data_IF_571563565429
#
_entry.id   IF_571563565429
#
_cell.length_a   1.000
_cell.length_b   1.000
_cell.length_c   1.000
_cell.angle_alpha   90.00
_cell.angle_beta   90.00
_cell.angle_gamma   90.00
#
_symmetry.space_group_name_H-M   'P 1'
#
loop_
_entity.id
_entity.type
_entity.pdbx_description
1 polymer ?
#
# COMPACT_ATOMS: atom_id res chain seq x y z
N UNK A 1 8.21 -21.73 22.55
CA UNK A 1 6.37 -21.00 23.11
C UNK A 1 5.58 -22.02 22.96
N UNK A 2 5.48 -22.92 24.14
CA UNK A 2 4.50 -24.14 23.99
C UNK A 2 3.27 -23.22 23.85
N UNK A 3 1.87 -24.54 23.03
CA UNK A 3 0.81 -23.48 22.64
C UNK A 3 -0.40 -25.19 23.60
N UNK A 4 -0.74 -25.04 24.29
CA UNK A 4 -1.81 -25.56 25.30
C UNK A 4 -3.06 -25.12 23.90
N UNK A 5 -3.68 -26.80 24.11
CA UNK A 5 -4.87 -26.74 23.03
C UNK A 5 -5.70 -27.49 24.07
N UNK A 6 -7.09 -26.75 24.42
CA UNK A 6 -7.98 -27.14 25.09
C UNK A 6 -9.35 -27.26 24.45
N UNK A 7 -9.88 -28.31 24.36
CA UNK A 7 -11.44 -28.61 23.60
C UNK A 7 -12.25 -28.81 25.06
N UNK A 8 -13.82 -28.39 25.18
CA UNK A 8 -14.50 -28.11 26.00
C UNK A 8 -15.78 -28.37 25.07
N UNK A 9 -16.81 -29.64 25.57
CA UNK A 9 -17.20 -29.95 24.89
C UNK A 9 -18.58 -29.63 26.15
N UNK A 10 -20.09 -29.47 25.64
CA UNK A 10 -20.73 -29.02 26.71
C UNK A 10 -22.20 -30.00 25.96
N UNK A 11 -22.76 -30.39 26.70
CA UNK A 11 -24.35 -31.07 26.39
C UNK A 11 -25.56 -30.43 26.71
N UNK A 12 -27.00 -30.24 26.34
CA UNK A 12 -27.57 -29.24 26.88
C UNK A 12 -28.09 -29.36 28.48
N UNK A 13 -27.93 -30.74 28.97
CA UNK A 13 -28.10 -31.07 30.04
C UNK A 13 -27.06 -30.58 31.63
N UNK A 14 -26.15 -29.97 30.74
CA UNK A 14 -24.65 -28.85 31.53
C UNK A 14 -23.60 -30.41 32.00
N UNK A 15 -23.73 -31.51 31.19
CA UNK A 15 -22.83 -31.58 31.42
C UNK A 15 -21.34 -31.81 30.42
N UNK A 16 -20.54 -31.33 31.00
CA UNK A 16 -18.99 -31.19 30.43
C UNK A 16 -17.95 -32.31 29.98
N UNK A 17 -17.56 -32.33 29.28
CA UNK A 17 -16.19 -32.77 29.12
C UNK A 17 -14.71 -32.00 28.20
N UNK A 18 -13.84 -32.25 29.19
CA UNK A 18 -13.17 -31.48 28.36
C UNK A 18 -11.18 -32.17 28.51
N UNK A 19 -10.76 -31.93 26.97
CA UNK A 19 -9.73 -32.77 26.76
C UNK A 19 -8.57 -31.41 26.69
N UNK A 20 -7.84 -31.94 27.20
CA UNK A 20 -5.96 -30.68 27.37
C UNK A 20 -5.01 -31.39 26.52
N UNK A 21 -4.71 -31.63 25.33
CA UNK A 21 -3.36 -31.48 24.55
C UNK A 21 -2.30 -30.79 24.60
N UNK A 22 -1.26 -31.34 25.11
CA UNK A 22 0.03 -30.22 25.15
C UNK A 22 0.70 -31.15 24.03
N UNK A 23 0.72 -30.09 22.88
CA UNK A 23 1.26 -30.33 21.42
C UNK A 23 2.12 -29.88 20.85
N UNK A 24 3.60 -29.82 21.28
CA UNK A 24 4.43 -28.97 20.74
C UNK A 24 4.78 -29.12 19.27
N UNK A 25 4.35 -30.01 18.48
CA UNK A 25 4.65 -30.15 17.42
C UNK A 25 3.37 -29.48 16.56
N UNK A 26 4.04 -28.16 15.16
CA UNK A 26 3.12 -27.68 14.29
C UNK A 26 2.41 -28.22 13.85
N UNK A 27 2.55 -29.33 13.34
CA UNK A 27 1.96 -30.21 12.42
C UNK A 27 0.83 -30.87 12.72
N UNK A 28 0.99 -31.25 14.06
CA UNK A 28 0.09 -31.81 14.31
C UNK A 28 -1.00 -31.08 15.07
N UNK A 29 -0.47 -30.01 15.75
CA UNK A 29 -1.17 -28.71 16.03
C UNK A 29 -2.51 -28.66 15.15
N UNK A 30 -1.82 -28.13 13.52
CA UNK A 30 -3.18 -28.08 12.13
C UNK A 30 -3.84 -29.55 12.01
N UNK A 31 -3.37 -30.35 12.28
CA UNK A 31 -4.20 -31.60 12.04
C UNK A 31 -5.67 -31.44 13.23
N UNK A 32 -4.97 -31.04 14.19
CA UNK A 32 -6.19 -31.46 15.88
C UNK A 32 -7.13 -30.83 14.95
N UNK A 33 -7.12 -28.68 14.94
CA UNK A 33 -7.86 -28.10 14.59
C UNK A 33 -8.40 -28.20 13.47
N UNK A 34 -7.91 -29.06 12.15
CA UNK A 34 -8.74 -29.66 11.30
C UNK A 34 -9.84 -30.71 11.55
N UNK A 35 -10.02 -31.46 12.05
CA UNK A 35 -10.23 -32.24 12.82
C UNK A 35 -11.37 -32.23 13.69
N UNK A 36 -10.97 -30.70 14.51
CA UNK A 36 -12.77 -30.31 15.39
C UNK A 36 -13.06 -29.74 14.19
N UNK A 37 -12.99 -28.62 13.51
CA UNK A 37 -13.80 -27.95 12.48
C UNK A 37 -14.55 -29.44 11.64
N UNK A 38 -13.88 -30.33 10.95
CA UNK A 38 -14.49 -31.49 10.43
C UNK A 38 -15.58 -31.74 11.06
N UNK A 39 -15.72 -31.99 12.55
CA UNK A 39 -16.38 -33.22 13.60
C UNK A 39 -17.92 -32.14 13.74
N UNK A 40 -17.85 -30.50 13.62
CA UNK A 40 -18.79 -29.55 12.85
C UNK A 40 -19.12 -29.48 11.98
N UNK A 41 -19.07 -30.11 10.97
CA UNK A 41 -19.59 -30.26 9.93
C UNK A 41 -18.84 -28.75 8.84
N UNK A 42 -17.75 -28.81 9.47
CA UNK A 42 -17.26 -27.03 8.49
C UNK A 42 -15.97 -27.99 8.06
N UNK A 43 -15.74 -28.35 6.47
CA UNK A 43 -15.28 -28.56 5.32
C UNK A 43 -14.76 -27.76 5.01
N UNK A 44 -13.51 -28.09 5.84
CA UNK A 44 -12.43 -26.31 5.64
C UNK A 44 -11.24 -26.80 5.47
N UNK A 45 -9.92 -27.06 4.04
CA UNK A 45 -9.22 -27.65 4.25
C UNK A 45 -8.22 -26.47 4.51
N UNK A 46 -7.83 -26.40 5.91
CA UNK A 46 -6.20 -25.77 6.42
C UNK A 46 -5.55 -26.20 5.54
N UNK A 47 -4.89 -27.03 5.49
CA UNK A 47 -3.61 -27.60 5.04
C UNK A 47 -3.52 -26.77 3.26
N UNK A 48 -4.60 -26.99 2.48
CA UNK A 48 -4.66 -26.15 1.39
C UNK A 48 -4.58 -24.88 1.69
N UNK A 49 -5.38 -24.22 2.81
CA UNK A 49 -5.27 -22.71 2.83
C UNK A 49 -3.98 -22.50 3.39
N UNK A 50 -2.85 -22.87 4.05
CA UNK A 50 -1.30 -22.67 4.58
C UNK A 50 -0.48 -22.81 3.04
N UNK A 51 -0.66 -23.94 2.32
CA UNK A 51 -0.25 -23.96 1.48
C UNK A 51 -0.18 -22.56 0.65
N UNK A 52 -1.54 -22.16 0.62
CA UNK A 52 -1.50 -20.85 -0.63
C UNK A 52 -0.73 -19.48 0.38
N UNK A 53 -0.93 -19.22 1.52
CA UNK A 53 -0.46 -18.58 2.55
C UNK A 53 1.00 -18.68 1.85
N UNK A 54 2.10 -19.52 1.93
CA UNK A 54 3.19 -19.73 1.67
C UNK A 54 3.90 -19.59 0.41
N UNK A 55 3.06 -19.81 -0.29
CA UNK A 55 3.16 -19.35 -2.15
C UNK A 55 2.99 -17.93 -1.75
N UNK A 56 2.65 -17.25 -1.59
CA UNK A 56 2.15 -15.84 -1.83
C UNK A 56 2.94 -15.45 -0.75
N UNK A 57 3.61 -16.02 0.46
CA UNK A 57 4.61 -15.44 1.52
C UNK A 57 6.05 -15.44 -0.03
N UNK A 58 6.20 -16.73 -0.36
CA UNK A 58 7.62 -16.77 -1.11
C UNK A 58 7.52 -16.33 -2.57
N UNK A 59 6.30 -15.80 -2.77
CA UNK A 59 6.24 -14.42 -4.13
C UNK A 59 6.40 -13.40 -3.53
N UNK A 60 6.09 -13.04 -2.20
CA UNK A 60 6.38 -11.42 -2.00
C UNK A 60 7.88 -11.61 -1.35
N UNK A 61 8.60 -12.40 -0.94
CA UNK A 61 10.01 -12.40 -0.30
C UNK A 61 10.98 -12.56 -1.85
N UNK A 62 10.49 -13.12 -2.81
CA UNK A 62 11.38 -13.06 -3.95
C UNK A 62 11.35 -11.94 -4.59
N UNK A 63 10.23 -11.22 -4.86
CA UNK A 63 10.05 -10.28 -5.23
C UNK A 63 10.72 -8.51 -4.28
N UNK A 64 10.79 -9.15 -2.99
CA UNK A 64 11.59 -7.98 -2.33
C UNK A 64 13.51 -8.13 -2.16
N UNK A 65 13.76 -9.53 -2.42
CA UNK A 65 15.16 -10.35 -2.33
C UNK A 65 15.80 -9.28 -3.72
N UNK A 66 14.16 -9.60 -5.10
CA UNK A 66 15.00 -8.96 -6.33
C UNK A 66 15.00 -7.61 -6.39
N UNK A 67 14.36 -6.63 -5.63
CA UNK A 67 14.58 -4.93 -5.58
C UNK A 67 15.99 -4.89 -4.55
N UNK A 68 16.67 -6.00 -3.93
CA UNK A 68 17.65 -5.52 -2.88
C UNK A 68 18.86 -5.68 -3.91
N UNK A 69 18.90 -6.57 -4.88
CA UNK A 69 19.56 -6.74 -5.91
C UNK A 69 19.91 -5.65 -6.68
N UNK A 70 18.74 -4.55 -7.14
CA UNK A 70 19.25 -3.66 -8.15
C UNK A 70 20.30 -2.85 -7.07
N UNK A 71 19.63 -1.97 -6.16
CA UNK A 71 20.56 -1.46 -4.93
C UNK A 71 21.59 -1.26 -4.87
N UNK A 72 21.99 -2.72 -4.51
CA UNK A 72 23.66 -3.09 -4.29
C UNK A 72 24.59 -3.23 -5.62
N UNK A 73 23.99 -3.80 -6.63
CA UNK A 73 24.97 -2.95 -7.84
C UNK A 73 25.32 -1.93 -8.28
N UNK A 74 24.65 -0.94 -7.98
CA UNK A 74 24.47 0.80 -8.30
C UNK A 74 25.44 1.35 -7.20
N UNK A 75 26.00 1.12 -6.50
CA UNK A 75 26.86 1.39 -4.98
C UNK A 75 28.60 1.36 -5.38
N UNK A 76 28.84 0.11 -5.78
CA UNK A 76 30.17 -0.17 -6.02
C UNK A 76 30.64 0.89 -7.04
N UNK A 77 29.84 0.66 -8.49
CA UNK A 77 30.81 1.78 -9.23
C UNK A 77 30.56 3.49 -9.54
N UNK A 78 29.57 3.48 -8.31
CA UNK A 78 29.82 5.23 -8.48
C UNK A 78 30.88 6.29 -7.36
N UNK A 79 31.57 5.68 -6.86
CA UNK A 79 32.80 6.31 -5.60
C UNK A 79 34.20 6.71 -6.84
N UNK A 80 34.54 5.78 -7.88
CA UNK A 80 36.10 6.18 -8.37
C UNK A 80 35.71 7.01 -9.86
N UNK A 81 34.27 7.21 -10.15
CA UNK A 81 34.47 8.25 -10.79
C UNK A 81 34.21 9.62 -10.92
N UNK A 82 33.68 9.74 -9.84
CA UNK A 82 33.38 11.59 -8.99
C UNK A 82 34.69 12.24 -9.03
N UNK A 83 35.89 11.84 -8.74
CA UNK A 83 37.21 13.04 -8.84
C UNK A 83 37.16 13.78 -10.00
N UNK A 84 37.27 12.98 -11.11
CA UNK A 84 37.86 13.30 -12.62
C UNK A 84 36.74 14.44 -12.88
N UNK A 85 35.44 13.83 -13.18
CA UNK A 85 34.44 14.66 -13.21
C UNK A 85 34.45 15.86 -12.71
N UNK A 86 34.85 16.21 -11.55
CA UNK A 86 35.00 17.46 -10.63
C UNK A 86 36.06 18.66 -11.52
N UNK A 87 37.00 17.66 -11.96
CA UNK A 87 37.94 18.85 -12.18
C UNK A 87 37.97 19.60 -13.81
N UNK A 88 37.23 18.46 -14.29
CA UNK A 88 36.48 18.88 -16.20
C UNK A 88 35.31 20.02 -15.89
N UNK A 89 34.54 20.21 -15.01
CA UNK A 89 32.92 20.84 -14.74
C UNK A 89 33.57 22.07 -14.23
N UNK A 90 34.74 22.00 -14.03
CA UNK A 90 35.28 23.57 -13.09
C UNK A 90 35.87 24.64 -14.33
N UNK A 91 36.44 24.08 -15.00
CA UNK A 91 36.94 24.47 -16.26
C UNK A 91 36.01 24.90 -17.05
N UNK A 92 34.87 23.84 -17.75
CA UNK A 92 33.58 24.25 -18.01
C UNK A 92 32.67 25.64 -17.77
N UNK A 93 32.57 25.64 -16.08
CA UNK A 93 31.46 26.78 -15.61
C UNK A 93 32.53 28.15 -15.92
N UNK A 94 33.82 28.35 -16.18
CA UNK A 94 34.43 29.36 -16.53
C UNK A 94 34.17 29.97 -18.06
N UNK A 95 33.38 28.99 -18.69
CA UNK A 95 33.15 29.36 -20.58
C UNK A 95 31.67 29.57 -20.18
N UNK A 96 31.02 28.78 -19.71
CA UNK A 96 29.63 29.03 -19.66
C UNK A 96 28.83 30.79 -19.28
N UNK A 97 29.76 31.27 -18.20
CA UNK A 97 29.62 32.80 -17.71
C UNK A 97 29.20 33.48 -18.86
N UNK A 98 29.60 33.77 -20.07
CA UNK A 98 29.93 34.38 -21.34
C UNK A 98 29.05 34.31 -22.28
N UNK A 99 27.99 33.05 -22.28
CA UNK A 99 26.99 32.73 -22.80
C UNK A 99 25.22 32.98 -22.14
N UNK A 100 25.36 33.47 -21.13
CA UNK A 100 23.99 33.70 -20.80
C UNK A 100 22.97 34.81 -21.13
N UNK A 101 22.43 34.47 -22.02
CA UNK A 101 21.14 34.68 -22.79
C UNK A 101 20.50 34.14 -24.14
N UNK A 102 19.38 33.55 -23.55
CA UNK A 102 18.36 32.59 -24.08
C UNK A 102 18.00 31.48 -23.24
N UNK A 103 17.14 30.86 -23.03
CA UNK A 103 16.38 29.51 -23.00
C UNK A 103 15.90 29.00 -21.50
N UNK A 104 14.69 29.63 -21.43
CA UNK A 104 13.77 28.40 -20.81
C UNK A 104 13.72 27.43 -18.85
N UNK A 105 13.69 27.74 -18.34
CA UNK A 105 12.69 27.55 -17.46
C UNK A 105 12.27 26.13 -17.52
N UNK A 106 13.28 25.56 -16.59
CA UNK A 106 13.30 23.76 -15.49
C UNK A 106 11.69 23.72 -14.89
N UNK A 107 11.03 23.02 -14.89
CA UNK A 107 9.79 22.24 -14.22
C UNK A 107 9.94 21.91 -12.91
N UNK A 108 9.35 22.79 -12.13
CA UNK A 108 8.70 22.66 -10.92
C UNK A 108 8.41 21.42 -10.11
N UNK A 109 9.34 20.84 -9.17
CA UNK A 109 9.11 19.43 -8.49
C UNK A 109 8.26 19.49 -7.27
N UNK A 110 7.86 21.24 -6.95
CA UNK A 110 7.04 21.31 -5.74
C UNK A 110 5.55 22.03 -5.51
N UNK A 111 4.95 22.34 -6.32
CA UNK A 111 3.61 22.48 -6.66
C UNK A 111 2.44 21.87 -6.23
N UNK A 112 2.42 20.69 -6.68
CA UNK A 112 0.95 19.78 -6.22
C UNK A 112 0.80 19.92 -4.90
N UNK A 113 1.82 19.89 -3.75
CA UNK A 113 1.48 19.24 -2.27
C UNK A 113 0.49 20.55 -1.76
N UNK A 114 0.70 21.46 -2.62
CA UNK A 114 0.02 22.42 -2.04
C UNK A 114 -1.14 22.93 -2.55
N UNK A 115 -1.09 22.69 -4.19
CA UNK A 115 -2.27 23.10 -5.26
C UNK A 115 -2.97 21.75 -4.74
N UNK A 116 -2.73 20.53 -4.37
CA UNK A 116 -3.81 19.28 -4.78
C UNK A 116 -4.15 19.13 -6.11
N UNK A 117 -3.11 19.66 -6.79
CA UNK A 117 -3.38 19.70 -8.09
C UNK A 117 -2.10 18.51 -8.80
N UNK A 118 -2.46 16.97 -9.37
CA UNK A 118 -1.05 16.59 -10.01
C UNK A 118 -0.68 16.75 -11.94
N UNK A 119 -0.05 17.33 -12.50
CA UNK A 119 0.44 17.48 -13.91
C UNK A 119 0.95 16.53 -14.21
N UNK A 120 0.71 15.39 -15.22
CA UNK A 120 1.84 14.21 -15.82
C UNK A 120 2.22 14.97 -16.60
N UNK A 121 3.17 14.22 -17.23
CA UNK A 121 4.30 14.54 -18.25
C UNK A 121 3.46 15.32 -19.69
N UNK A 122 2.10 14.88 -20.01
CA UNK A 122 1.38 15.03 -21.17
C UNK A 122 0.58 16.03 -20.73
N UNK A 123 0.97 16.80 -19.76
CA UNK A 123 0.10 18.49 -19.22
C UNK A 123 -1.15 17.89 -18.85
N UNK A 124 -1.75 16.86 -18.89
CA UNK A 124 -3.17 16.86 -17.70
C UNK A 124 -3.32 16.45 -16.61
N UNK A 125 -4.04 17.31 -15.85
CA UNK A 125 -4.49 17.37 -14.39
C UNK A 125 -4.83 16.13 -14.13
N UNK A 126 -4.70 16.41 -12.33
CA UNK A 126 -5.26 14.85 -11.49
C UNK A 126 -5.35 16.02 -10.64
N UNK A 127 -6.55 15.22 -9.76
CA UNK A 127 -7.12 16.09 -8.76
C UNK A 127 -7.04 15.13 -7.14
N UNK A 128 -6.18 16.04 -6.30
CA UNK A 128 -6.61 15.09 -5.03
C UNK A 128 -7.91 14.72 -4.54
N UNK A 129 -7.85 13.54 -4.58
CA UNK A 129 -8.94 12.61 -3.97
C UNK A 129 -8.62 11.99 -2.43
N UNK A 130 -9.08 12.18 -1.27
CA UNK A 130 -8.71 11.62 -0.09
C UNK A 130 -10.07 10.04 0.08
N UNK A 131 -9.70 9.00 0.73
CA UNK A 131 -10.54 8.25 1.20
C UNK A 131 -10.70 7.43 1.97
N UNK A 132 -11.71 6.45 2.56
CA UNK A 132 -11.69 5.56 3.82
C UNK A 132 -12.06 4.64 3.47
N UNK A 133 -11.54 3.55 3.34
CA UNK A 133 -12.25 2.36 2.57
C UNK A 133 -12.99 1.67 3.85
N UNK A 134 -14.69 1.15 3.66
CA UNK A 134 -15.72 0.68 4.57
C UNK A 134 -15.11 -0.86 4.35
N UNK A 135 -13.92 -1.57 3.68
CA UNK A 135 -13.70 -2.85 4.33
C UNK A 135 -12.57 -3.36 4.85
N UNK A 136 -11.30 -2.32 4.68
CA UNK A 136 -10.86 -2.13 5.48
C UNK A 136 -9.72 -1.52 6.41
N UNK A 137 -10.60 -0.47 6.36
CA UNK A 137 -10.75 0.83 6.65
C UNK A 137 -9.50 2.12 6.70
N UNK A 138 -8.65 1.35 5.84
CA UNK A 138 -7.30 1.59 5.19
C UNK A 138 -7.71 3.29 4.82
N UNK A 139 -6.97 4.36 5.29
CA UNK A 139 -7.02 5.27 4.55
C UNK A 139 -6.20 6.27 3.58
N UNK A 140 -6.55 6.68 2.39
CA UNK A 140 -5.31 6.96 1.55
C UNK A 140 -6.04 8.06 0.81
N UNK A 141 -4.36 8.72 -0.30
CA UNK A 141 -5.00 9.48 -1.53
C UNK A 141 -4.73 8.90 -2.48
N UNK A 142 -5.63 9.64 -3.85
CA UNK A 142 -5.54 9.44 -4.96
C UNK A 142 -5.09 10.84 -5.76
N UNK A 143 -4.47 10.98 -7.04
CA UNK A 143 -4.54 11.54 -7.75
C UNK A 143 -5.36 11.42 -9.24
N UNK A 144 -6.77 11.92 -9.43
CA UNK A 144 -7.58 11.02 -10.31
C UNK A 144 -7.56 12.33 -11.42
N UNK A 145 -8.28 11.36 -12.96
CA UNK A 145 -8.53 12.59 -13.53
C UNK A 145 -10.01 13.11 -13.24
N UNK A 146 -10.79 14.24 -13.75
CA UNK A 146 -11.53 14.83 -13.74
C UNK A 146 -12.74 13.77 -14.33
N UNK A 147 -13.69 13.81 -13.80
CA UNK A 147 -14.76 13.20 -14.21
C UNK A 147 -14.93 11.59 -13.57
N UNK A 148 -13.19 10.87 -13.02
CA UNK A 148 -13.70 9.86 -12.97
C UNK A 148 -14.50 9.31 -11.48
N UNK A 149 -15.50 8.21 -12.13
CA UNK A 149 -16.35 7.71 -11.05
C UNK A 149 -15.92 6.62 -10.38
N UNK A 150 -15.27 5.61 -10.61
CA UNK A 150 -14.48 5.03 -9.57
C UNK A 150 -13.13 5.07 -9.13
N UNK A 151 -12.82 4.60 -7.86
CA UNK A 151 -11.18 4.44 -7.69
C UNK A 151 -11.37 3.44 -6.50
N UNK A 152 -9.72 2.86 -5.73
CA UNK A 152 -9.68 2.01 -5.48
C UNK A 152 -8.89 2.10 -4.21
N UNK A 153 -8.80 1.01 -3.36
CA UNK A 153 -8.60 1.26 -2.10
C UNK A 153 -6.84 0.56 -2.22
N UNK A 154 -5.62 0.86 -1.53
CA UNK A 154 -4.54 0.51 -1.96
C UNK A 154 -3.94 -0.73 -1.11
N UNK A 155 -4.72 -1.05 0.08
CA UNK A 155 -4.43 -1.89 1.05
C UNK A 155 -5.65 -3.65 0.40
N UNK A 156 -6.68 -3.31 0.23
CA UNK A 156 -7.50 -4.54 -0.47
C UNK A 156 -7.75 -4.14 -1.52
N UNK A 157 -7.58 -3.37 -2.24
CA UNK A 157 -7.56 -3.26 -4.20
C UNK A 157 -9.46 -3.09 -4.04
N UNK A 158 -10.20 -2.83 -3.40
CA UNK A 158 -11.85 -2.63 -2.79
C UNK A 158 -12.68 -1.37 -3.95
N UNK A 159 -13.12 -1.75 -4.76
CA UNK A 159 -13.42 0.04 -5.74
C UNK A 159 -14.59 0.38 -4.75
N UNK A 160 -14.40 1.66 -4.98
CA UNK A 160 -15.55 2.73 -4.19
C UNK A 160 -15.77 3.86 -5.10
N UNK A 161 -16.98 4.30 -5.24
CA UNK A 161 -17.61 5.36 -5.57
C UNK A 161 -17.06 6.82 -5.18
N UNK A 162 -16.33 7.83 -6.51
CA UNK A 162 -15.89 9.04 -6.13
C UNK A 162 -17.32 10.08 -5.90
N UNK A 163 -16.97 10.92 -4.89
CA UNK A 163 -17.97 12.21 -4.67
C UNK A 163 -17.33 13.16 -4.97
N UNK A 164 -17.73 14.41 -4.76
CA UNK A 164 -17.54 15.50 -4.78
C UNK A 164 -16.98 15.77 -3.46
N UNK A 165 -15.76 16.13 -2.66
CA UNK A 165 -15.38 16.31 -1.33
C UNK A 165 -15.90 17.93 -0.80
N UNK A 166 -16.42 18.84 -1.54
CA UNK A 166 -17.18 19.71 -1.31
C UNK A 166 -18.77 20.16 -1.46
N UNK A 167 -19.46 20.51 -0.51
CA UNK A 167 -20.93 20.51 -0.77
C UNK A 167 -21.07 21.78 -2.77
N UNK A 168 -20.54 22.03 -2.54
CA UNK A 168 -20.90 22.42 -3.84
C UNK A 168 -20.46 22.40 -5.02
N UNK A 169 -19.46 21.34 -5.28
CA UNK A 169 -18.64 20.58 -6.10
C UNK A 169 -17.70 21.33 -6.69
N UNK A 170 -16.52 20.48 -7.20
CA UNK A 170 -15.46 20.35 -8.26
C UNK A 170 -15.86 22.15 -8.75
N UNK A 171 -14.93 23.17 -8.91
CA UNK A 171 -13.69 23.12 -8.24
C UNK A 171 -13.42 23.14 -6.71
N UNK A 172 -14.51 23.37 -5.74
CA UNK A 172 -14.27 23.98 -4.56
C UNK A 172 -13.51 22.94 -3.94
N UNK A 173 -12.59 23.06 -2.76
CA UNK A 173 -11.81 22.27 -2.07
C UNK A 173 -12.47 21.74 -0.38
N UNK A 174 -12.48 20.47 0.12
CA UNK A 174 -12.70 20.42 1.54
C UNK A 174 -11.82 21.01 2.06
N UNK A 175 -11.44 21.36 3.73
CA UNK A 175 -10.81 21.68 4.79
C UNK A 175 -9.23 21.40 4.53
N UNK A 176 -9.45 20.19 3.56
CA UNK A 176 -7.70 19.45 3.36
C UNK A 176 -7.30 19.18 2.06
N UNK A 177 -8.24 20.16 1.65
CA UNK A 177 -7.20 20.73 0.08
C UNK A 177 -7.69 19.73 -1.18
N UNK A 178 -8.27 18.42 -0.57
CA UNK A 178 -9.43 17.71 -1.31
C UNK A 178 -10.25 18.16 -2.65
N UNK A 179 -10.26 17.78 -3.85
CA UNK A 179 -11.60 18.16 -4.44
C UNK A 179 -12.77 16.91 -4.54
N UNK A 180 -12.00 15.49 -4.34
CA UNK A 180 -12.46 14.28 -4.70
C UNK A 180 -12.69 13.50 -2.87
N UNK A 181 -13.69 13.24 -3.00
CA UNK A 181 -13.85 11.98 -1.67
C UNK A 181 -14.64 10.20 -2.27
N UNK A 182 -14.11 9.32 -1.47
CA UNK A 182 -14.83 8.28 -1.81
C UNK A 182 -14.65 7.33 -0.38
N UNK A 183 -15.32 6.27 -0.52
CA UNK A 183 -15.84 5.16 0.61
C UNK A 183 -16.52 6.32 1.97
N UNK A 184 -15.86 6.04 3.13
CA UNK A 184 -16.75 6.69 3.98
C UNK A 184 -15.99 7.51 4.33
N UNK A 185 -15.30 8.41 3.94
CA UNK A 185 -14.29 9.80 3.89
C UNK A 185 -15.47 10.72 4.00
N UNK A 186 -15.49 11.74 5.18
CA UNK A 186 -16.34 12.97 5.09
C UNK A 186 -15.86 14.23 6.23
N UNK A 187 -15.64 15.40 5.29
CA UNK A 187 -15.01 16.59 5.79
C UNK A 187 -16.14 17.44 6.15
N UNK A 188 -17.02 16.92 7.47
CA UNK A 188 -17.75 17.65 8.54
C UNK A 188 -17.37 19.27 8.64
N UNK A 189 -16.13 19.65 8.49
CA UNK A 189 -16.32 21.43 8.60
C UNK A 189 -16.61 22.18 6.87
N UNK A 190 -16.81 21.38 5.99
CA UNK A 190 -17.01 22.22 4.89
C UNK A 190 -19.01 21.96 4.38
#
# INVERSE_FOLDING_TARGET
>A
MSLTVKIIIKDDNGKEVEIELQETDNLAKLVIVQNVFNLFGVDKDILETVSEFEKIGKAYSHFFDSMKQEEEQTEEKHIHHSEEMREQTVKEFQEIEKSKEVELKTVNESDYLTTGIKEDSNGKKRYKLRYECPICMNKGVHYIYKNSTETWCHACGSKMPIKEAHKEGFPNRDSHGNFYRAGDYYDYSC
#
